data_IF_175401093087
#
_entry.id   IF_175401093087
#
_cell.length_a   1.000
_cell.length_b   1.000
_cell.length_c   1.000
_cell.angle_alpha   90.00
_cell.angle_beta   90.00
_cell.angle_gamma   90.00
#
_symmetry.space_group_name_H-M   'P 1'
#
loop_
_entity.id
_entity.type
_entity.pdbx_description
1 polymer ?
#
# COMPACT_ATOMS: atom_id res chain seq x y z
N UNK A 1 10.79 -3.27 15.21
CA UNK A 1 9.07 -3.53 15.13
C UNK A 1 9.21 -4.75 15.44
N UNK A 2 9.56 -5.54 15.00
CA UNK A 2 9.21 -7.57 15.72
C UNK A 2 9.22 -7.79 17.23
N UNK A 3 10.70 -7.10 17.94
CA UNK A 3 10.53 -7.25 19.30
C UNK A 3 9.21 -6.49 19.79
N UNK A 4 8.99 -5.31 19.28
CA UNK A 4 7.64 -4.50 20.10
C UNK A 4 6.54 -5.36 19.76
N UNK A 5 6.01 -5.48 18.86
CA UNK A 5 5.38 -6.67 18.51
C UNK A 5 4.83 -7.75 19.40
N UNK A 6 6.14 -8.64 19.20
CA UNK A 6 6.12 -9.63 20.32
C UNK A 6 6.20 -9.16 22.05
N UNK A 7 6.78 -7.91 22.32
CA UNK A 7 6.20 -7.66 24.24
C UNK A 7 4.75 -7.17 23.86
N UNK A 8 4.28 -7.01 22.88
CA UNK A 8 2.93 -7.30 23.55
C UNK A 8 2.28 -8.17 23.95
N UNK A 9 2.86 -9.86 23.51
CA UNK A 9 2.25 -10.84 24.06
C UNK A 9 2.99 -12.25 24.55
N UNK A 10 2.60 -12.76 25.90
CA UNK A 10 3.65 -13.83 26.25
C UNK A 10 3.62 -14.53 25.75
N UNK A 11 4.82 -15.45 25.19
CA UNK A 11 4.89 -16.67 24.25
C UNK A 11 5.25 -15.97 22.70
N UNK A 12 5.03 -14.90 22.27
CA UNK A 12 5.65 -14.29 21.02
C UNK A 12 7.05 -14.52 20.61
N UNK A 13 7.91 -15.02 20.02
CA UNK A 13 9.17 -14.96 19.59
C UNK A 13 9.76 -13.51 18.62
N UNK A 14 10.44 -12.40 18.84
CA UNK A 14 10.74 -11.64 18.00
C UNK A 14 11.51 -12.21 16.67
N UNK A 15 11.78 -13.32 16.84
CA UNK A 15 12.24 -14.44 15.39
C UNK A 15 11.18 -14.04 14.43
N UNK A 16 10.23 -15.34 14.86
CA UNK A 16 8.76 -15.37 14.17
C UNK A 16 8.11 -14.38 13.54
N UNK A 17 8.69 -13.07 14.60
CA UNK A 17 6.95 -11.95 13.94
C UNK A 17 8.45 -11.01 12.65
N UNK A 18 9.00 -11.01 13.03
CA UNK A 18 10.18 -10.77 12.05
C UNK A 18 10.71 -11.89 10.87
N UNK A 19 10.22 -12.86 10.72
CA UNK A 19 9.99 -13.61 9.96
C UNK A 19 8.45 -13.34 8.86
N UNK A 20 7.94 -13.39 9.63
CA UNK A 20 6.61 -13.23 8.90
C UNK A 20 5.83 -11.38 8.55
N UNK A 21 6.80 -10.75 9.13
CA UNK A 21 6.74 -9.02 8.39
C UNK A 21 7.62 -9.42 7.30
N UNK A 22 8.72 -9.83 7.23
CA UNK A 22 9.41 -10.01 6.10
C UNK A 22 8.68 -10.57 4.48
N UNK A 23 7.81 -11.71 4.84
CA UNK A 23 7.26 -12.91 4.16
C UNK A 23 5.60 -12.11 4.03
N UNK A 24 5.40 -11.01 4.73
CA UNK A 24 4.38 -10.10 4.60
C UNK A 24 2.89 -11.29 4.79
N UNK A 25 3.28 -12.34 5.80
CA UNK A 25 2.40 -13.44 6.10
C UNK A 25 2.16 -14.23 6.83
N UNK A 26 2.11 -14.55 7.82
CA UNK A 26 1.95 -15.68 9.40
C UNK A 26 2.65 -16.68 8.95
N UNK A 27 3.27 -17.74 9.67
CA UNK A 27 3.31 -19.46 9.28
C UNK A 27 2.31 -20.29 9.15
N UNK A 28 1.98 -20.77 8.92
CA UNK A 28 1.27 -21.80 9.26
C UNK A 28 0.73 -22.46 10.68
N UNK A 29 -0.07 -22.35 11.45
CA UNK A 29 -0.42 -23.25 13.03
C UNK A 29 0.64 -22.05 13.90
N UNK A 30 1.04 -20.70 12.92
CA UNK A 30 1.47 -19.82 14.34
C UNK A 30 0.04 -19.13 15.04
N UNK A 31 -0.62 -19.78 16.05
CA UNK A 31 -1.89 -19.15 16.88
C UNK A 31 -1.72 -18.42 17.54
N UNK A 32 -0.54 -18.39 19.05
CA UNK A 32 0.00 -17.45 19.77
C UNK A 32 0.52 -16.12 19.10
N UNK A 33 1.13 -16.25 17.76
CA UNK A 33 1.73 -15.14 16.72
C UNK A 33 0.82 -13.98 16.49
N UNK A 34 -0.16 -14.98 15.83
CA UNK A 34 -1.79 -14.27 15.08
C UNK A 34 -1.94 -13.50 16.44
N UNK A 35 -2.25 -14.16 17.65
CA UNK A 35 -3.24 -13.32 18.56
C UNK A 35 -2.26 -12.09 19.07
N UNK A 36 -0.84 -12.00 18.99
CA UNK A 36 -0.24 -10.78 19.13
C UNK A 36 -0.42 -9.85 18.23
N UNK A 37 -0.45 -10.20 16.61
CA UNK A 37 -0.76 -9.53 15.49
C UNK A 37 -1.88 -8.84 15.66
N UNK A 38 -3.13 -9.65 16.07
CA UNK A 38 -4.38 -9.02 16.39
C UNK A 38 -4.52 -8.49 17.69
N UNK A 39 -4.08 -8.55 18.95
CA UNK A 39 -3.88 -7.75 19.78
C UNK A 39 -3.01 -6.20 19.50
N UNK A 40 -2.13 -6.17 18.68
CA UNK A 40 -1.35 -5.18 18.42
C UNK A 40 -1.89 -3.81 17.77
N UNK A 41 -2.89 -4.95 16.35
CA UNK A 41 -3.64 -4.46 15.59
C UNK A 41 -4.46 -3.60 16.49
N UNK A 42 -5.18 -3.82 17.10
CA UNK A 42 -6.41 -3.42 18.38
C UNK A 42 -5.91 -2.02 19.52
N UNK A 43 -4.41 -2.00 19.44
CA UNK A 43 -4.23 -1.21 20.39
C UNK A 43 -3.34 -0.15 20.01
N UNK A 44 -3.96 1.10 19.25
CA UNK A 44 -3.02 2.03 18.35
C UNK A 44 -2.53 3.33 19.79
N UNK A 45 -3.15 3.34 20.63
CA UNK A 45 -2.27 3.85 21.61
C UNK A 45 -1.09 3.78 22.62
N UNK A 46 -0.94 2.23 22.21
CA UNK A 46 0.47 1.77 23.28
C UNK A 46 1.49 1.58 22.00
N UNK A 47 1.71 1.79 21.37
CA UNK A 47 2.90 1.52 20.17
C UNK A 47 2.24 1.72 18.48
N UNK A 48 2.65 2.48 18.15
CA UNK A 48 1.99 3.08 16.70
C UNK A 48 2.46 2.37 15.68
N UNK A 49 3.95 2.08 15.82
CA UNK A 49 4.61 1.45 14.56
C UNK A 49 3.89 -0.12 14.81
N UNK A 50 4.45 -0.49 15.94
CA UNK A 50 3.82 -1.76 16.39
C UNK A 50 2.31 -1.99 15.77
N UNK A 51 1.43 -1.28 15.95
CA UNK A 51 0.19 -1.32 15.27
C UNK A 51 0.28 -1.48 14.02
N UNK A 52 0.20 -0.66 12.92
CA UNK A 52 0.33 -0.22 12.00
C UNK A 52 0.72 -1.28 11.33
N UNK A 53 2.39 -1.95 11.94
CA UNK A 53 2.57 -3.21 11.17
C UNK A 53 2.23 -4.57 11.44
N UNK A 54 1.20 -4.49 12.33
CA UNK A 54 0.06 -5.81 12.25
C UNK A 54 -1.00 -4.96 12.16
N UNK A 55 -1.71 -4.28 11.32
CA UNK A 55 -2.27 -3.80 10.70
C UNK A 55 -1.99 -4.28 9.17
N UNK A 56 -0.87 -4.04 8.55
CA UNK A 56 -0.39 -4.19 7.15
C UNK A 56 -0.23 -5.36 7.22
N UNK A 57 0.12 -6.67 8.13
CA UNK A 57 0.10 -8.13 8.08
C UNK A 57 -1.25 -8.44 8.08
N UNK A 58 -1.95 -8.16 8.94
CA UNK A 58 -3.60 -9.06 8.46
C UNK A 58 -4.13 -8.10 7.35
N UNK A 59 -3.91 -7.10 6.87
CA UNK A 59 -4.66 -6.54 5.44
C UNK A 59 -3.51 -7.79 4.17
N UNK A 60 -2.47 -7.66 4.13
CA UNK A 60 -1.69 -8.82 3.35
C UNK A 60 -2.21 -10.22 3.08
N UNK A 61 -1.98 -10.37 5.01
CA UNK A 61 -3.25 -11.91 4.97
C UNK A 61 -4.20 -11.89 4.14
N UNK A 62 -5.35 -11.17 4.27
CA UNK A 62 -6.32 -10.89 4.04
C UNK A 62 -6.82 -10.82 2.46
N UNK A 63 -5.54 -10.38 1.78
CA UNK A 63 -5.56 -10.07 0.61
C UNK A 63 -5.17 -11.04 -0.25
N UNK A 64 -4.22 -12.01 0.26
CA UNK A 64 -3.65 -13.51 -0.33
C UNK A 64 -4.58 -14.43 -0.74
N UNK A 65 -5.70 -14.51 0.58
CA UNK A 65 -7.38 -14.79 1.04
C UNK A 65 -6.66 -16.61 1.09
N UNK A 66 -5.54 -16.95 1.86
CA UNK A 66 -5.12 -18.29 1.92
C UNK A 66 -4.89 -18.52 3.62
N UNK A 67 -5.36 -17.49 3.97
CA UNK A 67 -5.41 -17.91 6.13
C UNK A 67 -6.41 -18.56 6.37
N UNK A 68 -5.63 -20.18 6.73
CA UNK A 68 -6.49 -21.04 7.44
C UNK A 68 -7.15 -20.89 8.70
N UNK A 69 -7.20 -19.67 8.87
CA UNK A 69 -7.94 -18.91 9.78
C UNK A 69 -8.86 -18.28 9.64
N UNK A 70 -10.15 -17.78 10.24
CA UNK A 70 -11.30 -16.82 9.97
C UNK A 70 -10.27 -15.39 10.17
N UNK A 71 -10.54 -14.61 9.17
CA UNK A 71 -9.69 -13.06 8.57
C UNK A 71 -10.49 -12.16 10.03
N UNK A 72 -9.56 -11.48 10.49
CA UNK A 72 -9.92 -10.51 11.52
C UNK A 72 -11.17 -9.71 11.21
N UNK A 73 -12.47 -9.19 11.56
CA UNK A 73 -13.15 -8.27 11.08
C UNK A 73 -12.49 -6.65 10.90
N UNK A 74 -11.88 -7.14 9.52
CA UNK A 74 -10.70 -5.44 9.04
C UNK A 74 -12.05 -4.17 9.19
N UNK A 75 -13.08 -4.76 8.76
CA UNK A 75 -14.30 -3.55 8.63
C UNK A 75 -14.25 -2.81 9.80
N UNK A 76 -14.39 -3.58 11.08
CA UNK A 76 -14.55 -3.29 12.34
C UNK A 76 -13.42 -2.63 12.94
N UNK A 77 -11.99 -3.03 12.67
CA UNK A 77 -11.03 -2.38 12.84
C UNK A 77 -10.20 -1.47 12.17
N UNK A 78 -11.02 -1.28 10.76
CA UNK A 78 -11.26 0.02 10.13
C UNK A 78 -11.87 0.92 11.23
N UNK A 79 -13.13 0.77 11.42
CA UNK A 79 -14.12 1.92 11.87
C UNK A 79 -13.80 2.21 13.51
N UNK A 80 -13.25 1.33 14.56
CA UNK A 80 -12.47 1.08 15.37
C UNK A 80 -11.35 2.89 15.11
N UNK A 81 -10.61 2.34 14.33
CA UNK A 81 -9.22 2.70 14.59
C UNK A 81 -9.01 3.62 13.15
N UNK A 82 -9.89 4.70 12.52
CA UNK A 82 -9.35 5.12 11.27
C UNK A 82 -8.53 6.40 11.39
N UNK A 83 -8.80 7.09 12.62
CA UNK A 83 -8.23 8.65 13.14
C UNK A 83 -7.22 7.99 13.39
N UNK A 84 -6.41 7.16 13.84
CA UNK A 84 -4.99 6.24 13.99
C UNK A 84 -4.56 5.78 12.55
N UNK A 85 -4.99 5.33 11.41
CA UNK A 85 -4.38 5.23 10.54
C UNK A 85 -4.01 6.38 9.63
N UNK A 86 -5.62 7.42 9.36
CA UNK A 86 -5.24 8.59 9.13
C UNK A 86 -4.06 9.84 9.31
N UNK A 87 -3.68 9.50 11.03
CA UNK A 87 -2.56 10.05 11.96
C UNK A 87 -0.93 9.51 11.41
N UNK A 88 -1.23 8.58 10.36
CA UNK A 88 0.14 7.54 10.29
C UNK A 88 0.19 8.64 9.18
N UNK A 89 2.30 7.91 9.43
CA UNK A 89 3.40 8.52 8.23
C UNK A 89 2.84 8.45 6.86
N UNK A 90 2.81 9.44 5.89
CA UNK A 90 2.26 9.30 4.86
C UNK A 90 2.59 8.04 3.76
N UNK A 91 3.49 7.76 3.80
CA UNK A 91 3.63 6.11 2.90
C UNK A 91 2.50 5.20 3.77
N UNK A 92 2.97 5.03 5.20
CA UNK A 92 2.05 3.92 6.25
C UNK A 92 0.84 4.43 6.04
N UNK A 93 0.38 5.62 5.77
CA UNK A 93 -1.25 5.65 5.61
C UNK A 93 -1.59 5.61 4.41
N UNK A 94 -0.80 5.73 3.28
CA UNK A 94 -1.31 5.11 1.76
C UNK A 94 -0.94 3.36 1.85
N UNK A 95 -0.10 3.14 2.21
CA UNK A 95 -0.02 1.31 2.20
C UNK A 95 -1.55 0.63 3.29
N UNK A 96 -1.57 1.23 4.56
CA UNK A 96 -2.55 0.78 4.92
C UNK A 96 -4.24 1.08 4.27
N UNK A 97 -4.14 2.65 3.75
CA UNK A 97 -5.49 2.84 3.49
C UNK A 97 -5.88 2.01 1.87
N UNK A 98 -4.82 2.00 0.94
CA UNK A 98 -4.98 1.10 -0.42
C UNK A 98 -5.62 -0.36 0.12
N UNK A 99 -4.73 -1.25 1.22
CA UNK A 99 -5.17 -2.17 1.49
C UNK A 99 -6.49 -2.42 1.71
N UNK A 100 -7.03 -1.37 2.87
CA UNK A 100 -8.55 -1.50 3.24
C UNK A 100 -8.80 -1.40 1.54
N UNK A 101 -8.89 -0.16 0.98
CA UNK A 101 -9.49 -0.07 -0.48
C UNK A 101 -9.93 -1.57 -1.36
N UNK A 102 -8.79 -1.91 -1.48
CA UNK A 102 -8.66 -3.23 -2.18
C UNK A 102 -9.52 -4.45 -1.40
N UNK A 103 -9.90 -4.47 -0.01
CA UNK A 103 -10.50 -5.18 0.36
C UNK A 103 -12.12 -5.21 0.64
N UNK A 104 -12.03 -3.93 0.56
CA UNK A 104 -13.26 -2.74 0.36
C UNK A 104 -14.16 -3.57 -1.11
N UNK A 105 -13.51 -3.47 -1.96
CA UNK A 105 -13.45 -3.29 -3.94
C UNK A 105 -13.93 -5.01 -4.17
N UNK A 106 -13.24 -5.73 -3.33
CA UNK A 106 -13.39 -7.30 -3.52
C UNK A 106 -14.68 -7.92 -2.87
N UNK A 107 -15.40 -6.68 -2.17
CA UNK A 107 -16.28 -7.30 -0.65
C UNK A 107 -16.01 -8.13 0.50
N UNK A 108 -14.48 -7.90 0.45
CA UNK A 108 -14.29 -8.92 1.86
C UNK A 108 -13.91 -7.89 3.04
N UNK A 109 -14.25 -6.52 2.86
CA UNK A 109 -14.34 -5.48 4.05
C UNK A 109 -15.36 -4.56 3.70
N UNK A 110 -16.53 -4.81 3.60
CA UNK A 110 -17.27 -3.56 3.30
C UNK A 110 -17.30 -2.04 4.59
N UNK A 111 -16.70 -1.51 4.27
CA UNK A 111 -16.28 -0.07 4.95
C UNK A 111 -16.60 0.97 4.17
N UNK A 112 -17.54 1.80 5.23
CA UNK A 112 -18.53 2.89 5.56
C UNK A 112 -17.89 4.06 6.07
N UNK A 113 -17.25 5.18 5.51
CA UNK A 113 -17.08 5.30 4.32
C UNK A 113 -15.40 4.43 3.82
N UNK A 114 -15.26 4.41 2.44
CA UNK A 114 -14.20 3.63 1.95
C UNK A 114 -13.22 4.37 2.05
N UNK A 115 -11.78 4.21 2.25
CA UNK A 115 -10.79 5.48 2.25
C UNK A 115 -10.88 5.99 0.72
N UNK A 116 -10.33 7.57 0.96
CA UNK A 116 -10.15 8.31 -0.29
C UNK A 116 -8.94 8.59 -0.52
N UNK A 117 -8.79 9.10 -1.95
CA UNK A 117 -8.05 9.15 -2.67
C UNK A 117 -7.01 9.95 -2.18
N UNK A 118 -7.44 11.01 -1.43
CA UNK A 118 -6.40 11.83 -0.72
C UNK A 118 -6.13 10.76 0.36
N UNK A 119 -6.10 9.84 1.48
CA UNK A 119 -5.87 8.84 2.39
C UNK A 119 -5.02 7.95 1.45
N UNK A 120 -5.63 7.57 0.10
CA UNK A 120 -4.35 5.83 -0.37
C UNK A 120 -2.89 6.88 -0.82
N UNK A 121 -2.83 8.01 -1.10
CA UNK A 121 -1.31 8.63 -1.44
C UNK A 121 -0.72 9.08 -0.47
N UNK A 122 0.60 8.71 -1.14
CA UNK A 122 1.82 9.42 -0.08
C UNK A 122 2.20 10.64 -0.31
N UNK A 123 1.80 11.11 -1.54
CA UNK A 123 2.06 12.92 -1.99
C UNK A 123 0.68 13.59 -2.25
N UNK A 124 0.40 14.49 -1.56
CA UNK A 124 -0.86 15.22 -2.08
C UNK A 124 -0.64 15.68 -3.51
N UNK A 125 -1.46 15.69 -4.29
CA UNK A 125 -1.88 15.65 -6.01
C UNK A 125 -0.96 17.18 -6.19
N UNK A 126 -0.86 18.32 -5.52
CA UNK A 126 -0.57 19.88 -5.88
C UNK A 126 0.91 19.87 -5.38
N UNK A 127 1.62 18.84 -4.79
CA UNK A 127 2.53 18.79 -4.60
C UNK A 127 3.79 18.20 -5.53
N UNK A 128 2.45 16.72 -6.33
CA UNK A 128 2.87 16.01 -7.55
C UNK A 128 3.15 17.40 -8.63
N UNK A 129 2.21 17.65 -8.97
CA UNK A 129 1.93 18.95 -10.35
C UNK A 129 3.05 20.09 -10.18
N UNK A 130 2.98 20.07 -9.02
CA UNK A 130 4.12 21.21 -8.98
C UNK A 130 5.87 20.69 -9.30
N UNK A 131 6.31 19.46 -8.79
CA UNK A 131 7.21 18.96 -9.13
C UNK A 131 7.57 18.76 -10.42
N UNK A 132 6.03 18.09 -11.89
CA UNK A 132 5.99 18.20 -12.51
C UNK A 132 6.45 19.10 -13.53
N UNK A 133 6.65 20.66 -12.50
CA UNK A 133 6.79 21.89 -13.94
C UNK A 133 8.00 21.91 -14.01
N UNK A 134 9.17 21.38 -13.46
CA UNK A 134 10.50 21.10 -14.42
C UNK A 134 10.87 20.01 -15.34
N UNK A 135 9.45 19.42 -15.06
CA UNK A 135 9.82 18.30 -16.48
C UNK A 135 9.20 18.84 -17.48
N UNK A 136 10.21 17.49 -18.33
CA UNK A 136 10.09 18.16 -20.42
C UNK A 136 8.70 18.07 -20.47
N UNK A 137 8.32 18.43 -21.47
CA UNK A 137 7.10 18.69 -22.50
C UNK A 137 5.98 17.21 -22.41
N UNK A 138 7.33 16.67 -23.23
CA UNK A 138 6.26 15.23 -23.68
C UNK A 138 6.37 14.04 -22.43
N UNK A 139 6.71 13.99 -21.07
CA UNK A 139 6.65 14.00 -20.37
C UNK A 139 5.72 14.47 -19.30
N UNK A 140 5.57 15.64 -19.01
CA UNK A 140 4.82 16.48 -18.26
C UNK A 140 2.96 16.41 -18.88
N UNK A 141 3.01 16.69 -20.18
CA UNK A 141 1.40 16.61 -20.63
C UNK A 141 0.87 15.42 -20.20
N UNK A 142 1.25 14.32 -20.98
CA UNK A 142 0.31 13.18 -20.21
C UNK A 142 -0.08 12.64 -18.93
N UNK A 143 1.21 12.82 -18.45
CA UNK A 143 0.91 12.51 -16.67
C UNK A 143 -0.10 13.96 -16.13
N UNK A 144 0.00 14.94 -16.80
CA UNK A 144 -0.62 15.97 -15.86
C UNK A 144 -2.55 16.11 -16.33
N UNK A 145 -2.64 15.07 -17.79
CA UNK A 145 -3.74 14.80 -18.13
C UNK A 145 -4.33 13.67 -17.55
N UNK A 146 -3.40 12.64 -17.13
CA UNK A 146 -4.25 11.68 -16.23
C UNK A 146 -4.80 12.16 -15.12
N UNK A 147 -3.53 12.86 -14.22
CA UNK A 147 -3.75 13.37 -13.21
C UNK A 147 -4.85 14.40 -13.35
N UNK A 148 -5.52 14.97 -14.23
CA UNK A 148 -6.69 15.62 -14.16
C UNK A 148 -8.02 14.69 -14.30
N UNK A 149 -7.31 13.20 -14.38
CA UNK A 149 -8.77 12.67 -14.28
C UNK A 149 -9.63 11.94 -16.30
N UNK A 150 -8.69 12.61 -17.02
CA UNK A 150 -8.05 12.30 -18.24
C UNK A 150 -7.90 10.27 -18.72
N UNK A 151 -8.26 9.56 -19.73
CA UNK A 151 -7.24 8.60 -19.55
C UNK A 151 -6.22 8.31 -19.72
N UNK A 152 -6.06 6.96 -19.04
CA UNK A 152 -4.61 6.80 -18.40
C UNK A 152 -3.91 6.40 -20.23
N UNK A 153 -4.09 6.55 -20.77
CA UNK A 153 -3.33 5.42 -22.55
C UNK A 153 -2.08 5.97 -22.51
N UNK A 154 -2.18 7.57 -22.83
CA UNK A 154 -1.08 7.85 -23.15
C UNK A 154 0.42 8.10 -22.21
N UNK A 155 -0.16 7.66 -21.06
CA UNK A 155 0.57 7.62 -19.65
C UNK A 155 1.44 6.18 -19.39
N UNK A 156 -0.02 5.60 -20.13
CA UNK A 156 0.27 3.82 -19.77
C UNK A 156 1.31 3.60 -20.90
N UNK A 157 1.53 3.96 -22.23
CA UNK A 157 2.20 4.05 -23.28
C UNK A 157 3.63 4.48 -22.63
N UNK A 158 3.31 5.84 -22.69
CA UNK A 158 4.95 6.53 -21.51
C UNK A 158 5.59 5.59 -20.99
N UNK A 159 4.98 5.03 -20.25
CA UNK A 159 5.39 3.75 -18.47
C UNK A 159 5.97 2.88 -19.66
N UNK A 160 4.67 1.80 -20.54
CA UNK A 160 5.61 0.92 -21.74
C UNK A 160 6.56 1.37 -22.28
N UNK A 161 7.35 2.04 -23.05
CA UNK A 161 7.80 2.22 -23.42
C UNK A 161 9.71 2.78 -22.44
N UNK A 162 9.33 3.65 -21.81
CA UNK A 162 10.47 4.27 -21.02
C UNK A 162 9.88 4.25 -19.18
N UNK A 163 9.53 2.82 -18.76
CA UNK A 163 9.52 3.25 -17.52
C UNK A 163 10.63 2.97 -16.15
N UNK A 164 11.61 2.58 -17.12
CA UNK A 164 13.37 2.63 -16.31
C UNK A 164 14.05 3.80 -16.42
N UNK A 165 13.82 4.91 -17.28
CA UNK A 165 14.10 5.90 -17.47
C UNK A 165 13.56 6.93 -16.61
N UNK A 166 11.97 6.63 -16.25
CA UNK A 166 10.82 7.45 -15.85
C UNK A 166 10.86 7.24 -14.48
N UNK A 167 11.11 6.30 -13.64
CA UNK A 167 11.61 5.74 -12.34
C UNK A 167 12.93 6.77 -11.76
N UNK A 168 13.83 6.68 -13.00
CA UNK A 168 15.45 7.72 -12.72
C UNK A 168 15.31 8.70 -12.74
N UNK A 169 13.80 9.82 -12.94
CA UNK A 169 13.48 10.91 -12.80
C UNK A 169 12.49 11.08 -12.03
N UNK A 170 12.95 11.89 -10.38
CA UNK A 170 12.21 11.95 -9.35
C UNK A 170 10.87 12.20 -9.63
N UNK A 171 10.56 13.66 -9.95
CA UNK A 171 9.32 13.89 -10.15
C UNK A 171 8.13 13.32 -11.04
N UNK A 172 8.60 12.51 -12.19
CA UNK A 172 7.90 11.73 -13.18
C UNK A 172 7.45 10.36 -12.30
N UNK A 173 8.54 10.14 -11.68
CA UNK A 173 8.07 8.06 -10.53
C UNK A 173 7.25 8.56 -9.68
N UNK A 174 7.21 10.05 -9.16
CA UNK A 174 6.14 10.36 -8.03
C UNK A 174 5.00 10.46 -8.60
N UNK A 175 4.84 11.35 -9.75
CA UNK A 175 3.29 11.50 -10.20
C UNK A 175 3.15 10.01 -11.02
N UNK A 176 3.64 9.25 -11.44
CA UNK A 176 3.19 7.68 -11.62
C UNK A 176 2.95 6.92 -10.32
N UNK A 177 3.82 7.28 -9.20
CA UNK A 177 2.94 6.55 -8.02
C UNK A 177 1.96 7.02 -7.39
N UNK A 178 1.45 8.66 -7.83
CA UNK A 178 0.43 9.32 -7.14
C UNK A 178 -0.91 8.81 -8.20
N UNK A 179 -0.42 8.82 -9.09
CA UNK A 179 -1.75 8.24 -10.32
C UNK A 179 -1.93 6.22 -9.41
N UNK A 180 -0.62 5.18 -9.68
CA UNK A 180 -0.62 4.39 -9.11
C UNK A 180 -1.63 4.00 -7.59
N UNK A 181 -1.57 5.05 -6.65
CA UNK A 181 -2.66 5.17 -5.28
C UNK A 181 -3.57 5.88 -5.39
N UNK A 182 -3.83 5.96 -6.60
CA UNK A 182 -5.19 7.30 -6.33
C UNK A 182 -6.22 6.90 -7.76
N UNK A 183 -5.94 6.23 -8.54
CA UNK A 183 -6.40 5.52 -9.87
C UNK A 183 -6.82 4.28 -9.75
N UNK A 184 -8.12 3.93 -9.86
CA UNK A 184 -8.60 2.03 -10.01
C UNK A 184 -8.34 2.09 -11.31
N UNK A 185 -8.57 2.67 -12.38
CA UNK A 185 -8.45 2.27 -13.46
C UNK A 185 -6.99 2.46 -14.43
N UNK A 186 -5.93 3.00 -13.70
CA UNK A 186 -4.42 2.98 -13.78
C UNK A 186 -3.80 1.39 -13.89
N UNK A 187 -3.98 0.72 -14.87
CA UNK A 187 -2.68 -0.47 -14.88
C UNK A 187 -1.24 -0.04 -15.61
N UNK A 188 -0.40 0.38 -15.15
CA UNK A 188 1.11 0.54 -16.24
C UNK A 188 1.32 -0.40 -16.36
N UNK A 189 0.89 -1.61 -16.67
CA UNK A 189 1.43 -3.28 -17.06
C UNK A 189 0.34 -3.57 -17.74
N UNK A 190 -0.96 -3.15 -18.22
CA UNK A 190 -1.87 -3.15 -19.45
C UNK A 190 -1.32 -3.54 -20.09
N UNK A 191 -1.47 -4.89 -21.08
CA UNK A 191 -1.28 -5.53 -22.78
C UNK A 191 0.34 -5.57 -22.57
N UNK A 192 1.22 -6.05 -21.61
CA UNK A 192 2.47 -6.66 -20.97
C UNK A 192 2.44 -8.23 -21.11
N UNK A 193 2.52 -9.23 -21.64
CA UNK A 193 2.79 -10.45 -21.51
C UNK A 193 3.98 -10.40 -19.95
N UNK A 194 3.43 -11.81 -19.06
CA UNK A 194 3.92 -12.17 -17.87
C UNK A 194 5.43 -12.33 -17.74
N UNK A 195 6.53 -13.21 -18.81
CA UNK A 195 7.41 -12.53 -19.25
C UNK A 195 7.84 -11.65 -18.98
N UNK A 196 7.46 -10.52 -19.71
CA UNK A 196 8.33 -9.20 -19.79
C UNK A 196 8.12 -8.72 -18.19
N UNK A 197 6.91 -9.20 -17.49
CA UNK A 197 6.60 -7.97 -16.58
C UNK A 197 7.43 -8.27 -15.59
N UNK A 198 8.29 -10.32 -15.46
CA UNK A 198 8.67 -10.40 -14.85
C UNK A 198 10.79 -10.79 -14.99
N UNK A 199 10.72 -10.12 -16.44
CA UNK A 199 12.19 -9.45 -16.85
C UNK A 199 12.48 -7.82 -16.86
N UNK A 200 11.39 -6.92 -17.05
CA UNK A 200 11.46 -5.58 -17.25
C UNK A 200 10.46 -5.02 -16.29
N UNK A 201 9.86 -5.46 -15.60
CA UNK A 201 9.23 -5.02 -14.51
C UNK A 201 9.58 -3.93 -13.45
N UNK A 202 9.64 -2.77 -13.73
CA UNK A 202 9.82 -1.61 -12.58
C UNK A 202 9.06 -1.56 -11.46
N UNK A 203 9.37 -2.45 -10.43
CA UNK A 203 8.75 -1.52 -9.38
C UNK A 203 9.33 0.01 -9.24
N UNK A 204 7.93 0.85 -8.98
CA UNK A 204 8.21 1.72 -9.03
C UNK A 204 8.51 1.74 -7.24
N UNK A 205 9.57 2.48 -7.09
CA UNK A 205 10.11 1.64 -5.88
C UNK A 205 9.61 2.90 -4.65
N UNK A 206 9.16 1.99 -3.93
CA UNK A 206 8.70 3.07 -2.42
C UNK A 206 9.62 3.06 -1.61
N UNK A 207 10.39 4.25 -1.94
CA UNK A 207 11.42 4.76 -1.50
C UNK A 207 10.97 4.92 0.24
N UNK A 208 11.96 4.19 1.38
CA UNK A 208 12.39 4.98 2.46
C UNK A 208 13.01 6.13 2.73
N UNK A 209 12.46 7.01 3.41
CA UNK A 209 12.67 8.50 3.29
C UNK A 209 14.02 8.27 4.09
#
# INVERSE_FOLDING_TARGET
>A
MAERIAACLPGAEAGDVAVALSAGRLPAGAGPLREAVELAAALPGRDAPAFHAATALLLAEALEGESPLAPPDLAAYHDAHSDAYRAAPAAVRAALMNGFRLLHDTGAAPLQPPPTLAERATRARVVVEAGLAGAPLHLRLPLQAALAGGPPGETEALWRDRGRDLVAAPPVADAMRHLYETRDDWDPWRDWPDDRIAQEGVAIPFEAP
#
